data_IF_336538237919
#
_entry.id   IF_336538237919
#
_cell.length_a   1.000
_cell.length_b   1.000
_cell.length_c   1.000
_cell.angle_alpha   90.00
_cell.angle_beta   90.00
_cell.angle_gamma   90.00
#
_symmetry.space_group_name_H-M   'P 1'
#
loop_
_entity.id
_entity.type
_entity.pdbx_description
1 polymer ?
#
# COMPACT_ATOMS: atom_id res chain seq x y z
N UNK A 1 5.45 -21.36 -1.69
CA UNK A 1 6.41 -21.06 -0.85
C UNK A 1 6.24 -19.58 -0.99
N UNK A 2 5.64 -18.07 -0.55
CA UNK A 2 5.25 -16.75 -0.63
C UNK A 2 5.72 -16.26 0.80
N UNK A 3 6.63 -17.08 1.72
CA UNK A 3 6.94 -16.34 3.28
C UNK A 3 8.43 -15.85 3.28
N UNK A 4 8.43 -15.64 2.12
CA UNK A 4 10.20 -14.94 1.95
C UNK A 4 9.99 -13.55 0.94
N UNK A 5 9.06 -12.11 1.38
CA UNK A 5 8.76 -11.59 0.55
C UNK A 5 8.94 -10.43 1.53
N UNK A 6 8.47 -10.31 3.02
CA UNK A 6 8.41 -9.67 3.56
C UNK A 6 9.52 -9.47 4.43
N UNK A 7 10.34 -7.89 4.80
CA UNK A 7 11.23 -7.75 5.37
C UNK A 7 10.71 -8.00 6.91
N UNK A 8 12.21 -8.63 7.84
CA UNK A 8 11.29 -9.24 9.10
C UNK A 8 11.69 -7.55 9.76
N UNK A 9 10.51 -7.07 10.98
CA UNK A 9 10.52 -6.57 11.88
C UNK A 9 11.85 -6.17 12.70
N UNK A 10 12.51 -5.17 12.98
CA UNK A 10 11.98 -3.83 12.65
C UNK A 10 12.70 -3.24 10.80
N UNK A 11 13.23 -4.20 10.08
CA UNK A 11 13.65 -4.05 8.77
C UNK A 11 12.48 -2.76 8.25
N UNK A 12 11.28 -3.72 8.05
CA UNK A 12 10.14 -2.98 7.33
C UNK A 12 9.71 -1.71 7.89
N UNK A 13 9.63 -1.57 9.27
CA UNK A 13 9.25 -0.18 9.97
C UNK A 13 10.37 0.97 9.54
N UNK A 14 11.47 0.81 9.23
CA UNK A 14 12.60 1.93 8.92
C UNK A 14 12.18 2.17 7.05
N UNK A 15 11.89 1.07 6.34
CA UNK A 15 11.41 0.77 4.78
C UNK A 15 10.34 1.56 5.00
N UNK A 16 9.52 1.59 5.44
CA UNK A 16 7.71 2.06 5.08
C UNK A 16 8.11 3.17 5.77
N UNK A 17 9.06 3.46 6.57
CA UNK A 17 9.00 4.99 6.91
C UNK A 17 9.89 6.07 5.74
N UNK A 18 10.55 5.36 5.45
CA UNK A 18 11.79 5.71 4.42
C UNK A 18 10.61 6.02 2.83
N UNK A 19 10.36 4.89 2.52
CA UNK A 19 9.37 4.93 1.55
C UNK A 19 8.70 6.02 1.32
N UNK A 20 7.46 6.00 2.18
CA UNK A 20 6.35 7.23 2.96
C UNK A 20 6.72 8.54 2.41
N UNK A 21 8.39 9.00 3.25
CA UNK A 21 8.96 10.09 3.32
C UNK A 21 9.36 10.68 1.53
N UNK A 22 9.81 9.82 1.05
CA UNK A 22 10.25 9.43 -0.11
C UNK A 22 8.81 10.50 -1.16
N UNK A 23 7.78 9.69 -0.92
CA UNK A 23 6.99 9.30 -1.78
C UNK A 23 6.30 11.08 -1.26
N UNK A 24 5.95 11.16 0.29
CA UNK A 24 5.61 12.54 0.43
C UNK A 24 6.49 13.89 0.06
N UNK A 25 8.11 13.81 -0.08
CA UNK A 25 8.92 14.56 -1.01
C UNK A 25 8.68 15.00 -2.03
N UNK A 26 7.97 13.69 -2.93
CA UNK A 26 7.86 13.93 -4.61
C UNK A 26 6.49 14.31 -4.82
N UNK A 27 5.90 13.95 -4.12
CA UNK A 27 3.74 14.34 -4.09
C UNK A 27 3.67 15.68 -3.49
N UNK A 28 4.50 16.27 -2.45
CA UNK A 28 4.54 17.26 -1.77
C UNK A 28 5.38 18.50 -2.47
N UNK A 29 6.29 18.25 -3.01
CA UNK A 29 7.31 18.78 -4.30
C UNK A 29 6.41 19.50 -5.66
N UNK A 30 5.88 18.13 -6.32
CA UNK A 30 5.29 18.44 -7.26
C UNK A 30 3.52 19.66 -6.93
N UNK A 31 3.05 18.91 -5.60
CA UNK A 31 1.96 19.78 -5.50
C UNK A 31 2.13 21.46 -4.91
N UNK A 32 3.39 21.47 -4.48
CA UNK A 32 3.39 22.61 -3.84
C UNK A 32 4.72 23.40 -4.76
N UNK A 33 5.11 22.89 -5.57
CA UNK A 33 5.76 23.49 -7.23
C UNK A 33 4.39 24.00 -8.11
N UNK A 34 3.57 23.91 -8.63
CA UNK A 34 2.50 24.10 -8.51
C UNK A 34 1.82 25.35 -8.42
N UNK A 35 1.44 24.92 -6.81
CA UNK A 35 0.23 25.50 -6.30
C UNK A 35 1.62 26.80 -5.69
N UNK A 36 3.15 27.09 -5.72
CA UNK A 36 3.82 28.36 -5.55
C UNK A 36 3.74 29.12 -7.15
N UNK A 37 3.82 28.29 -8.10
CA UNK A 37 3.73 28.56 -9.38
C UNK A 37 2.80 29.69 -9.25
N UNK A 38 1.49 29.22 -8.86
CA UNK A 38 0.24 30.09 -9.46
C UNK A 38 0.31 31.15 -8.25
N UNK A 39 0.68 31.03 -7.39
CA UNK A 39 0.48 32.03 -6.06
C UNK A 39 1.11 33.17 -6.35
N UNK A 40 2.95 33.04 -6.76
CA UNK A 40 3.37 33.76 -6.68
C UNK A 40 3.17 35.14 -8.03
N UNK A 41 4.36 36.11 -7.78
CA UNK A 41 4.09 37.59 -7.85
C UNK A 41 4.16 37.31 -9.82
N UNK A 42 3.23 37.86 -10.82
CA UNK A 42 3.78 37.92 -12.52
C UNK A 42 5.28 38.39 -13.09
N UNK A 43 5.38 36.77 -13.62
CA UNK A 43 6.95 36.73 -14.49
C UNK A 43 7.59 35.65 -14.10
N UNK A 44 8.21 34.84 -15.02
CA UNK A 44 8.51 33.40 -15.31
C UNK A 44 9.95 33.44 -13.49
N UNK A 45 10.85 34.18 -13.42
CA UNK A 45 12.11 34.23 -13.02
C UNK A 45 10.92 34.01 -11.36
N UNK A 46 10.49 35.15 -11.21
CA UNK A 46 9.34 35.47 -9.89
C UNK A 46 8.88 34.24 -9.64
N UNK A 47 8.11 33.23 -10.41
CA UNK A 47 7.36 32.49 -10.06
C UNK A 47 8.32 31.19 -10.00
N UNK A 48 9.28 30.93 -10.63
CA UNK A 48 9.99 29.80 -10.36
C UNK A 48 10.54 29.95 -9.00
N UNK A 49 11.39 31.26 -8.61
CA UNK A 49 11.85 31.28 -7.47
C UNK A 49 11.00 31.08 -5.89
N UNK A 50 9.20 31.79 -6.37
CA UNK A 50 8.44 31.83 -5.27
C UNK A 50 8.01 30.23 -5.31
N UNK A 51 8.47 29.26 -6.23
CA UNK A 51 7.52 27.69 -6.19
C UNK A 51 8.89 26.87 -5.49
N UNK A 52 10.78 27.05 -5.66
CA UNK A 52 11.20 26.98 -5.04
C UNK A 52 11.31 27.04 -3.68
N UNK A 53 11.06 28.43 -3.13
CA UNK A 53 10.85 28.73 -1.70
C UNK A 53 9.85 27.45 -1.09
N UNK A 54 8.47 27.31 -1.98
CA UNK A 54 7.75 27.23 -1.87
C UNK A 54 7.77 25.41 -1.36
N UNK A 55 8.55 24.79 -2.15
CA UNK A 55 8.69 23.28 -1.59
C UNK A 55 9.79 23.11 -0.54
N UNK A 56 10.38 24.19 -0.73
CA UNK A 56 12.08 23.99 0.33
C UNK A 56 10.87 24.10 1.68
N UNK A 57 9.93 25.19 1.81
CA UNK A 57 9.31 25.35 3.40
C UNK A 57 8.32 24.13 3.32
N UNK A 58 7.40 23.60 2.46
CA UNK A 58 6.24 22.94 3.04
C UNK A 58 6.57 21.74 2.69
N UNK A 59 7.40 20.80 1.43
CA UNK A 59 7.72 19.95 1.10
C UNK A 59 8.44 18.62 2.14
N UNK A 60 8.92 19.22 2.84
CA UNK A 60 9.95 18.20 4.13
C UNK A 60 8.29 18.09 5.42
N UNK A 61 7.78 19.16 5.43
CA UNK A 61 6.38 18.77 6.45
C UNK A 61 5.72 17.87 5.89
N UNK A 62 5.45 17.99 4.35
CA UNK A 62 4.50 17.11 4.56
C UNK A 62 5.06 15.68 4.14
N UNK A 63 6.10 15.75 3.51
CA UNK A 63 7.09 13.83 3.56
C UNK A 63 7.22 13.56 5.67
N UNK A 64 7.02 14.06 6.43
CA UNK A 64 7.44 14.13 7.65
C UNK A 64 5.96 13.28 8.23
N UNK A 65 5.04 13.80 7.91
CA UNK A 65 3.74 13.04 8.26
C UNK A 65 3.12 12.37 7.54
N UNK A 66 3.93 12.09 6.05
CA UNK A 66 3.71 10.74 5.36
C UNK A 66 4.63 9.61 6.04
N UNK A 67 5.71 9.97 6.76
CA UNK A 67 6.62 9.44 7.56
C UNK A 67 6.24 8.51 8.62
N UNK A 68 5.84 9.71 9.59
CA UNK A 68 5.00 8.90 10.92
C UNK A 68 4.16 8.35 10.29
N UNK A 69 3.25 8.73 9.55
CA UNK A 69 2.08 7.95 9.35
C UNK A 69 2.34 6.54 9.18
N UNK A 70 3.38 6.41 8.29
CA UNK A 70 4.03 5.21 7.56
C UNK A 70 4.55 4.44 8.49
N UNK A 71 5.52 5.08 9.45
CA UNK A 71 6.15 3.90 10.39
C UNK A 71 5.16 4.12 11.35
N UNK A 72 3.72 4.77 11.58
CA UNK A 72 3.08 4.00 12.92
C UNK A 72 2.41 2.68 12.35
N UNK A 73 1.93 3.22 10.91
CA UNK A 73 0.96 1.82 10.39
C UNK A 73 1.63 0.41 10.31
N UNK A 74 3.53 0.50 10.30
CA UNK A 74 4.34 -0.60 10.49
C UNK A 74 4.94 -1.01 11.47
N UNK A 75 4.57 0.04 12.61
CA UNK A 75 5.41 -0.51 13.79
C UNK A 75 3.54 -1.44 14.50
N UNK A 76 2.52 -0.85 14.41
CA UNK A 76 1.38 -1.63 14.97
C UNK A 76 0.93 -2.74 13.87
N UNK A 77 1.37 -2.72 12.82
CA UNK A 77 0.90 -3.95 12.30
C UNK A 77 2.09 -5.17 12.51
N UNK A 78 3.23 -4.71 12.96
CA UNK A 78 4.40 -5.44 13.13
C UNK A 78 4.26 -6.18 14.56
N UNK A 79 3.21 -5.29 15.19
CA UNK A 79 2.74 -5.64 16.83
C UNK A 79 1.92 -6.40 16.79
N UNK A 80 0.60 -6.66 15.62
CA UNK A 80 -0.29 -7.26 15.83
C UNK A 80 0.18 -8.66 15.05
N UNK A 81 1.23 -8.78 14.02
CA UNK A 81 1.40 -10.09 13.50
C UNK A 81 2.35 -10.80 14.53
N UNK A 82 3.23 -10.11 15.38
CA UNK A 82 3.84 -10.61 16.65
C UNK A 82 3.01 -11.40 17.99
N UNK A 83 1.65 -10.83 17.85
CA UNK A 83 0.73 -10.82 18.94
C UNK A 83 -0.19 -12.20 18.52
N UNK A 84 -0.64 -12.24 17.25
CA UNK A 84 -1.65 -12.97 17.00
C UNK A 84 -0.75 -14.22 15.84
N UNK A 85 0.01 -14.19 15.71
CA UNK A 85 0.91 -14.83 15.01
C UNK A 85 0.28 -15.78 13.64
N UNK A 86 -0.22 -14.60 13.16
CA UNK A 86 -1.10 -14.67 11.77
C UNK A 86 -1.07 -13.58 10.84
N UNK A 87 -0.92 -13.86 9.64
CA UNK A 87 -1.19 -12.35 8.72
C UNK A 87 -2.33 -12.65 7.96
N UNK A 88 -3.29 -11.86 8.48
CA UNK A 88 -4.79 -11.21 7.88
C UNK A 88 -4.85 -9.51 7.56
N UNK A 89 -5.77 -9.76 6.37
CA UNK A 89 -5.85 -8.53 5.89
C UNK A 89 -6.70 -7.68 7.06
N UNK A 90 -7.07 -8.40 7.87
CA UNK A 90 -7.69 -7.51 9.50
C UNK A 90 -6.80 -6.62 10.25
N UNK A 91 -5.38 -7.62 9.95
CA UNK A 91 -4.07 -6.47 10.41
C UNK A 91 -4.01 -5.17 9.54
N UNK A 92 -4.19 -5.02 8.46
CA UNK A 92 -4.15 -3.81 8.09
C UNK A 92 -5.30 -2.95 8.16
N UNK A 93 -6.13 -3.76 8.19
CA UNK A 93 -7.36 -2.80 8.94
C UNK A 93 -7.36 -2.01 9.95
N UNK A 94 -7.01 -2.65 10.86
CA UNK A 94 -7.03 -2.59 12.26
C UNK A 94 -5.64 -1.65 12.43
N UNK A 95 -5.18 -2.14 11.73
CA UNK A 95 -3.49 -1.37 12.02
C UNK A 95 -3.67 0.39 11.39
N UNK A 96 -4.54 0.34 10.48
CA UNK A 96 -4.89 1.61 9.78
C UNK A 96 -5.80 2.50 10.38
N UNK A 97 -6.54 2.02 11.29
CA UNK A 97 -7.55 2.51 12.11
C UNK A 97 -7.33 2.47 13.40
N UNK A 98 -6.21 1.99 13.83
CA UNK A 98 -5.71 2.51 15.08
C UNK A 98 -4.19 3.41 14.52
N UNK A 99 -3.84 3.83 13.75
CA UNK A 99 -3.33 5.16 13.32
C UNK A 99 -3.22 5.80 13.17
N UNK A 100 -4.85 5.82 12.32
CA UNK A 100 -5.65 7.07 12.58
C UNK A 100 -5.82 7.97 13.46
N UNK A 101 -6.09 6.68 14.63
CA UNK A 101 -6.94 7.15 15.73
C UNK A 101 -5.60 8.34 16.66
N UNK A 102 -4.70 7.29 16.86
CA UNK A 102 -3.61 7.87 17.36
C UNK A 102 -2.86 8.97 17.23
N UNK A 103 -2.60 9.28 15.89
CA UNK A 103 -1.97 10.43 15.18
C UNK A 103 -3.29 11.59 15.27
N UNK A 104 -4.53 11.41 15.36
CA UNK A 104 -5.42 12.38 16.01
C UNK A 104 -5.71 12.42 17.44
N UNK A 105 -5.49 11.51 18.07
CA UNK A 105 -5.57 11.70 19.45
C UNK A 105 -5.59 13.05 20.48
N UNK A 106 -4.25 13.68 19.60
CA UNK A 106 -4.34 15.31 20.14
C UNK A 106 -5.39 16.69 20.23
N UNK A 107 -6.32 16.13 18.66
CA UNK A 107 -7.39 16.72 18.72
C UNK A 107 -8.58 16.34 19.17
N UNK A 108 -8.64 15.82 20.03
CA UNK A 108 -9.75 15.17 20.98
C UNK A 108 -10.44 14.17 20.43
N UNK A 109 -11.33 13.50 21.26
CA UNK A 109 -12.23 12.25 20.96
C UNK A 109 -12.98 12.09 19.71
N UNK A 110 -13.65 13.33 19.26
CA UNK A 110 -13.95 13.27 18.28
C UNK A 110 -13.26 13.32 16.76
N UNK A 111 -12.25 13.92 16.89
CA UNK A 111 -11.22 13.85 15.76
C UNK A 111 -10.08 12.53 15.86
N UNK A 112 -9.73 11.96 16.99
CA UNK A 112 -9.92 10.69 17.11
C UNK A 112 -10.48 9.56 16.34
N UNK A 113 -12.00 9.20 16.75
CA UNK A 113 -12.78 8.70 16.17
C UNK A 113 -13.07 8.69 14.98
N UNK A 114 -13.18 10.06 14.35
CA UNK A 114 -13.39 10.25 12.65
C UNK A 114 -12.29 9.77 12.19
N UNK A 115 -10.92 9.63 12.40
CA UNK A 115 -9.61 9.51 11.75
C UNK A 115 -9.41 7.99 11.89
N UNK A 116 -9.95 7.42 13.29
CA UNK A 116 -9.85 5.78 13.02
C UNK A 116 -10.87 5.39 11.80
N UNK A 117 -11.95 5.92 12.15
CA UNK A 117 -13.15 5.48 11.36
C UNK A 117 -12.56 5.61 9.24
N UNK A 118 -12.17 6.79 8.94
CA UNK A 118 -11.42 6.98 7.83
C UNK A 118 -10.17 5.89 6.96
N UNK A 119 -9.54 5.75 8.59
CA UNK A 119 -8.20 4.74 8.28
C UNK A 119 -8.48 3.58 8.29
N UNK A 120 -9.83 3.08 8.85
CA UNK A 120 -10.14 1.50 8.47
C UNK A 120 -10.63 1.52 7.36
N UNK A 121 -11.76 2.55 6.84
CA UNK A 121 -12.33 1.99 5.64
C UNK A 121 -11.37 1.94 4.44
N UNK A 122 -10.45 3.23 4.44
CA UNK A 122 -9.15 3.18 3.36
C UNK A 122 -8.52 1.75 3.56
N UNK A 123 -8.17 1.47 4.21
CA UNK A 123 -7.37 -0.10 4.12
C UNK A 123 -8.02 -1.15 3.92
N UNK A 124 -9.26 -1.33 4.55
CA UNK A 124 -10.04 -2.73 4.15
C UNK A 124 -10.67 -1.83 2.53
N UNK A 125 -10.61 -1.04 1.60
CA UNK A 125 -10.66 -0.74 0.14
C UNK A 125 -9.04 -1.52 -0.48
N UNK A 126 -8.26 -1.11 0.28
CA UNK A 126 -6.68 -1.16 -0.54
C UNK A 126 -6.27 -2.68 -0.29
N UNK A 127 -6.88 -3.54 0.47
CA UNK A 127 -6.47 -4.74 0.96
C UNK A 127 -8.04 -5.42 0.27
N UNK A 128 -9.06 -4.74 -0.06
CA UNK A 128 -10.56 -5.33 -1.04
C UNK A 128 -9.97 -5.91 -1.99
N UNK A 129 -9.45 -4.41 -3.11
CA UNK A 129 -9.12 -4.40 -4.42
C UNK A 129 -8.06 -5.05 -4.53
N UNK A 130 -6.81 -5.50 -4.09
CA UNK A 130 -5.77 -6.22 -3.48
C UNK A 130 -6.33 -7.57 -3.57
N UNK A 131 -7.24 -8.03 -2.75
CA UNK A 131 -7.70 -9.62 -3.34
C UNK A 131 -8.49 -9.87 -4.47
N UNK A 132 -9.08 -8.65 -4.98
CA UNK A 132 -10.03 -8.71 -6.03
C UNK A 132 -9.08 -8.80 -7.76
N UNK A 133 -7.67 -7.90 -7.35
CA UNK A 133 -6.73 -8.16 -8.77
C UNK A 133 -6.79 -9.57 -8.19
N UNK A 134 -5.40 -10.15 -7.11
CA UNK A 134 -5.13 -11.47 -7.28
C UNK A 134 -6.00 -12.39 -7.53
N UNK A 135 -7.46 -12.08 -7.29
CA UNK A 135 -8.07 -13.29 -7.55
C UNK A 135 -8.59 -12.80 -9.49
N UNK A 136 -8.50 -11.98 -10.05
CA UNK A 136 -8.17 -11.92 -11.55
C UNK A 136 -7.52 -12.28 -12.60
N UNK A 137 -6.24 -11.85 -11.42
CA UNK A 137 -5.30 -12.32 -12.19
C UNK A 137 -4.75 -14.23 -12.09
N UNK A 138 -5.54 -14.76 -10.88
CA UNK A 138 -5.21 -15.88 -10.79
C UNK A 138 -5.86 -16.59 -11.65
N UNK A 139 -7.28 -15.98 -12.17
CA UNK A 139 -8.71 -16.56 -13.14
C UNK A 139 -7.62 -16.71 -14.82
N UNK A 140 -6.52 -15.75 -14.47
CA UNK A 140 -6.07 -15.81 -16.29
C UNK A 140 -4.80 -16.35 -16.29
N UNK A 141 -4.94 -17.27 -15.31
CA UNK A 141 -3.34 -18.34 -14.58
C UNK A 141 -3.92 -19.69 -14.42
N UNK A 142 -5.23 -19.77 -14.79
CA UNK A 142 -6.59 -21.28 -14.60
C UNK A 142 -6.04 -21.75 -15.48
N UNK A 143 -4.61 -22.97 -15.47
CA UNK A 143 -4.98 -23.78 -17.18
C UNK A 143 -6.28 -24.67 -17.02
N UNK A 144 -6.58 -23.96 -18.29
CA UNK A 144 -7.32 -24.57 -19.08
C UNK A 144 -6.99 -26.30 -19.24
N UNK A 145 -6.92 -27.32 -18.20
CA UNK A 145 -6.49 -28.37 -18.15
C UNK A 145 -7.21 -28.60 -19.59
N UNK A 146 -5.55 -29.60 -20.30
CA UNK A 146 -6.00 -29.94 -21.38
C UNK A 146 -6.88 -31.25 -21.08
N UNK A 147 -7.75 -31.51 -21.61
CA UNK A 147 -9.02 -32.15 -21.37
C UNK A 147 -7.88 -34.22 -21.12
N UNK A 148 -8.28 -34.29 -20.25
CA UNK A 148 -7.80 -35.70 -18.94
C UNK A 148 -8.10 -36.24 -20.70
N UNK A 149 -6.43 -36.42 -21.15
CA UNK A 149 -7.21 -37.97 -21.87
C UNK A 149 -7.25 -39.31 -21.72
N UNK A 150 -8.86 -39.32 -21.78
CA UNK A 150 -9.54 -40.65 -21.16
C UNK A 150 -8.18 -41.60 -21.46
N UNK A 151 -7.91 -42.60 -20.49
CA UNK A 151 -6.46 -43.83 -20.66
C UNK A 151 -7.33 -44.84 -21.47
N UNK A 152 -8.80 -44.18 -22.02
CA UNK A 152 -9.62 -45.54 -23.60
C UNK A 152 -8.65 -45.49 -24.44
N UNK A 153 -8.45 -44.09 -24.95
CA UNK A 153 -7.14 -44.18 -25.99
C UNK A 153 -6.21 -44.74 -26.11
N UNK A 154 -5.65 -45.43 -25.25
CA UNK A 154 -4.26 -46.08 -24.93
C UNK A 154 -4.49 -47.27 -25.37
N UNK A 155 -5.73 -48.24 -24.83
CA UNK A 155 -5.86 -49.10 -25.01
C UNK A 155 -6.69 -49.41 -26.12
N UNK A 156 -6.90 -48.55 -27.09
CA UNK A 156 -7.28 -48.63 -28.63
C UNK A 156 -6.42 -48.96 -29.72
N UNK A 157 -4.92 -48.28 -29.56
CA UNK A 157 -4.35 -48.47 -30.52
C UNK A 157 -3.67 -49.60 -30.10
N UNK A 158 -3.32 -50.63 -29.16
CA UNK A 158 -2.87 -51.45 -28.65
C UNK A 158 -3.57 -52.96 -29.20
N UNK A 159 -4.84 -53.03 -29.33
CA UNK A 159 -5.58 -53.46 -29.78
C UNK A 159 -5.91 -53.78 -31.45
N UNK A 160 -5.19 -52.56 -32.18
CA UNK A 160 -5.20 -52.23 -34.15
C UNK A 160 -4.28 -52.91 -34.36
N UNK A 161 -2.51 -53.30 -33.26
CA UNK A 161 -1.53 -53.70 -34.07
C UNK A 161 -1.53 -55.28 -33.65
N UNK A 162 -2.16 -55.85 -33.06
CA UNK A 162 -2.27 -57.24 -33.27
C UNK A 162 -3.60 -58.62 -33.53
N UNK A 163 -3.70 -57.54 -34.78
CA UNK A 163 -4.74 -58.51 -36.08
C UNK A 163 -4.23 -58.03 -37.42
#
# INVERSE_FOLDING_TARGET
>A
MEEYNREPCPWRIVDDCGGAFAMGCIGGGVFQFIRGFRNAPSGINRRLMGSLSAIKARSPIIAGNFAVWGGMFSTIDCTLVKLRQKEDPWNSIISGAATGGILAARNGVGAMAGSAVIGGVLLALIEGVGILLTRFSAEQFKQSNPIMEDPSVLNQNSSVQYQ
#
